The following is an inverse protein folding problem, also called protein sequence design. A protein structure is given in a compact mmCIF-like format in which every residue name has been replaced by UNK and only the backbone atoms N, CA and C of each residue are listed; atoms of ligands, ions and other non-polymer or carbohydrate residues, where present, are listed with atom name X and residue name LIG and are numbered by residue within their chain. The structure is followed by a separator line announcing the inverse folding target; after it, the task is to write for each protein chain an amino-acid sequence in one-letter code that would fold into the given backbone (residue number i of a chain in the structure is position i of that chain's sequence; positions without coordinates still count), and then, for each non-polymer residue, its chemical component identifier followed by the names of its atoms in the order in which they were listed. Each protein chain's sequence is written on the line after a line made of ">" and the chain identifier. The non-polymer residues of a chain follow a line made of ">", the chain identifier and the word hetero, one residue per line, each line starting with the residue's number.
data_IF_953573584051
#
_entry.id   IF_953573584051
#
_cell.length_a   1.000
_cell.length_b   1.000
_cell.length_c   1.000
_cell.angle_alpha   90.00
_cell.angle_beta   90.00
_cell.angle_gamma   90.00
#
_symmetry.space_group_name_H-M   'P 1'
#
loop_
_entity.id
_entity.type
_entity.pdbx_description
1 polymer ?
#
# COMPACT_ATOMS: atom_id res chain seq x y z
N UNK A 1 2.53 -16.99 -8.21
CA UNK A 1 2.70 -15.45 -8.39
C UNK A 1 2.14 -14.63 -7.36
N UNK A 2 3.36 -13.44 -6.94
CA UNK A 2 2.75 -12.75 -5.91
C UNK A 2 0.69 -11.59 -6.12
N UNK A 3 1.16 -11.54 -7.45
CA UNK A 3 -0.39 -10.71 -7.78
C UNK A 3 -1.29 -11.89 -7.90
N UNK A 4 -1.09 -13.04 -8.30
CA UNK A 4 -2.55 -14.06 -7.98
C UNK A 4 -2.76 -14.58 -6.21
N UNK A 5 -1.42 -14.55 -5.44
CA UNK A 5 -2.13 -14.46 -4.34
C UNK A 5 -2.51 -13.40 -3.34
N UNK A 6 -2.41 -12.24 -4.08
CA UNK A 6 -3.04 -10.76 -3.28
C UNK A 6 -4.23 -10.67 -3.93
N UNK A 7 -4.88 -10.88 -5.34
CA UNK A 7 -5.61 -10.90 -5.75
C UNK A 7 -7.21 -12.26 -5.11
N UNK A 8 -6.19 -13.62 -4.58
CA UNK A 8 -7.46 -14.54 -4.24
C UNK A 8 -7.18 -13.93 -2.26
N UNK A 9 -6.46 -13.02 -1.77
CA UNK A 9 -6.52 -12.66 -0.49
C UNK A 9 -7.18 -11.55 0.01
N UNK A 10 -6.98 -10.71 -1.21
CA UNK A 10 -7.43 -9.19 -1.00
C UNK A 10 -8.29 -8.84 -2.05
N UNK A 11 -8.71 -9.62 -3.41
CA UNK A 11 -9.60 -9.20 -4.53
C UNK A 11 -9.30 -8.01 -5.37
N UNK A 12 -7.87 -7.91 -5.12
CA UNK A 12 -7.10 -6.58 -5.61
C UNK A 12 -5.91 -6.74 -6.59
N UNK A 13 -5.46 -6.58 -7.91
CA UNK A 13 -4.52 -6.88 -8.47
C UNK A 13 -3.27 -5.80 -7.90
N UNK A 14 -2.49 -6.24 -7.63
CA UNK A 14 -1.34 -5.60 -7.27
C UNK A 14 -0.76 -4.16 -8.88
N UNK A 15 -0.83 -4.62 -9.70
CA UNK A 15 -0.71 -3.92 -10.68
C UNK A 15 -1.73 -2.43 -10.63
N UNK A 16 -2.51 -2.26 -9.72
CA UNK A 16 -3.27 -1.49 -9.58
C UNK A 16 -2.36 -0.71 -8.48
N UNK A 17 -1.55 -0.71 -8.54
CA UNK A 17 -0.41 0.34 -7.85
C UNK A 17 -0.03 1.31 -8.53
N UNK A 18 0.08 1.26 -9.89
CA UNK A 18 0.14 2.23 -10.35
C UNK A 18 -0.61 3.64 -10.59
N UNK A 19 -2.00 2.73 -10.60
CA UNK A 19 -2.90 4.10 -10.75
C UNK A 19 -3.29 5.03 -9.72
N UNK A 20 -2.83 4.33 -7.90
CA UNK A 20 -2.82 5.35 -6.89
C UNK A 20 -2.07 6.48 -7.26
N UNK A 21 -2.73 7.49 -6.56
CA UNK A 21 -2.26 9.10 -6.22
C UNK A 21 -1.05 8.79 -5.23
N UNK A 22 -0.27 8.43 -5.39
CA UNK A 22 1.07 8.83 -4.91
C UNK A 22 1.61 9.94 -3.75
N UNK A 23 1.44 11.11 -4.55
CA UNK A 23 1.75 12.02 -4.30
C UNK A 23 0.68 12.86 -2.96
N UNK A 24 -0.27 12.19 -3.19
CA UNK A 24 -1.06 12.51 -1.88
C UNK A 24 -1.50 11.18 -0.73
N UNK A 25 -0.40 9.82 -0.88
CA UNK A 25 -0.09 9.22 -0.06
C UNK A 25 0.35 9.36 1.10
N UNK A 26 -0.25 8.71 2.36
CA UNK A 26 0.63 8.95 3.77
C UNK A 26 1.29 7.52 3.82
N UNK A 27 2.63 8.35 4.26
CA UNK A 27 3.64 6.53 3.97
C UNK A 27 4.65 6.65 5.17
N UNK A 28 4.91 6.10 5.73
CA UNK A 28 5.55 5.50 6.55
C UNK A 28 6.41 4.12 6.88
N UNK A 29 7.22 3.83 7.66
CA UNK A 29 7.92 2.66 7.97
C UNK A 29 7.48 1.88 8.62
N UNK A 30 7.16 0.05 8.08
CA UNK A 30 6.57 -0.65 8.72
C UNK A 30 7.10 -1.56 9.95
N UNK A 31 7.60 -1.13 11.07
CA UNK A 31 8.51 -1.76 12.05
C UNK A 31 8.08 -2.59 13.08
N UNK A 32 6.82 -3.05 12.77
CA UNK A 32 6.02 -4.09 13.72
C UNK A 32 7.06 -5.35 13.59
N UNK A 33 7.77 -5.56 12.31
CA UNK A 33 8.45 -7.29 12.73
C UNK A 33 9.96 -6.60 11.81
N UNK A 34 10.90 -7.70 12.52
CA UNK A 34 12.18 -7.09 12.20
C UNK A 34 12.20 -8.03 10.72
N UNK A 35 12.08 -6.99 9.41
CA UNK A 35 12.52 -7.54 8.25
C UNK A 35 13.83 -7.12 7.24
N UNK A 36 14.16 -7.94 6.20
CA UNK A 36 15.90 -7.69 5.71
C UNK A 36 15.83 -6.58 5.00
N UNK A 37 14.67 -5.72 4.75
CA UNK A 37 14.73 -4.71 3.43
C UNK A 37 13.69 -3.77 4.83
N UNK A 38 13.98 -2.28 4.56
CA UNK A 38 12.84 -1.66 4.78
C UNK A 38 11.42 -1.58 4.05
N UNK A 39 10.96 -2.51 4.69
CA UNK A 39 9.08 -2.30 4.47
C UNK A 39 8.63 -0.75 4.77
N UNK A 40 7.54 -0.06 3.78
CA UNK A 40 7.36 0.60 3.99
C UNK A 40 5.53 0.39 3.31
N UNK A 41 4.60 1.18 4.44
CA UNK A 41 2.90 1.27 4.04
C UNK A 41 2.69 2.31 3.63
N UNK A 42 2.09 2.44 2.91
CA UNK A 42 1.41 3.79 2.13
C UNK A 42 -0.41 3.56 2.23
N UNK A 43 -1.29 4.59 2.39
CA UNK A 43 -2.40 4.93 2.44
C UNK A 43 -2.40 5.90 1.09
N UNK A 44 -2.73 5.05 0.28
CA UNK A 44 -2.97 6.07 -1.10
C UNK A 44 -4.29 5.99 -1.57
N UNK A 45 -4.91 6.88 -2.12
CA UNK A 45 -6.16 6.78 -2.89
C UNK A 45 -6.19 7.08 -4.23
N UNK A 46 -7.43 6.58 -5.17
CA UNK A 46 -7.17 6.50 -6.39
C UNK A 46 -9.37 6.77 -6.29
N UNK A 47 -9.90 7.24 -7.10
CA UNK A 47 -11.29 7.48 -7.61
C UNK A 47 -11.52 7.18 -6.21
N UNK A 48 -11.65 8.13 -5.31
CA UNK A 48 -12.50 7.50 -3.82
C UNK A 48 -13.02 6.55 -2.90
N UNK A 49 -11.43 5.72 -3.46
CA UNK A 49 -11.29 4.61 -2.26
C UNK A 49 -9.90 4.52 -2.15
N UNK A 50 -9.81 4.41 -0.77
CA UNK A 50 -8.62 4.26 -0.38
C UNK A 50 -7.52 2.79 -0.30
N UNK A 51 -6.24 2.95 -0.38
CA UNK A 51 -5.94 1.44 -0.62
C UNK A 51 -4.67 1.68 0.60
N UNK A 52 -4.23 0.83 1.33
CA UNK A 52 -3.74 0.12 1.73
C UNK A 52 -2.68 -0.52 1.31
N UNK A 53 -1.06 -0.34 1.09
CA UNK A 53 -0.60 -1.01 0.19
C UNK A 53 1.46 -1.20 0.85
N UNK A 54 1.56 -2.11 0.82
CA UNK A 54 3.38 -2.60 1.41
C UNK A 54 4.17 -2.73 0.09
N UNK A 55 5.35 -2.03 0.58
CA UNK A 55 5.86 -1.81 -0.33
C UNK A 55 7.60 -1.93 -0.42
N UNK A 56 8.61 -2.29 -1.20
CA UNK A 56 10.14 -1.77 -0.79
C UNK A 56 10.29 -0.91 -1.78
N UNK A 57 11.31 -0.04 -1.35
CA UNK A 57 11.92 0.94 -2.71
C UNK A 57 13.88 0.36 -2.68
N UNK A 58 13.94 -0.12 -3.96
CA UNK A 58 15.51 -0.58 -4.42
C UNK A 58 15.91 0.33 -5.06
N UNK A 59 16.93 1.23 -5.11
CA UNK A 59 17.56 2.11 -6.10
C UNK A 59 15.96 2.98 -6.78
N UNK A 60 16.02 2.97 -8.01
CA UNK A 60 15.00 3.43 -8.66
C UNK A 60 13.77 2.77 -8.70
N UNK A 61 13.64 1.32 -8.06
CA UNK A 61 12.38 0.35 -8.32
C UNK A 61 11.75 0.19 -6.56
N UNK A 62 10.42 0.63 -7.23
CA UNK A 62 9.34 0.15 -5.87
C UNK A 62 8.75 -1.63 -5.97
N UNK A 63 8.95 -1.97 -5.17
CA UNK A 63 7.87 -3.23 -5.47
C UNK A 63 7.03 -3.51 -4.50
N UNK A 64 5.87 -3.46 -5.04
CA UNK A 64 4.49 -3.93 -4.51
C UNK A 64 4.81 -5.12 -3.86
N UNK A 65 4.33 -5.45 -2.29
CA UNK A 65 4.22 -6.92 -1.68
C UNK A 65 3.10 -7.07 -1.98
N UNK A 66 1.86 -5.99 -1.15
CA UNK A 66 0.68 -6.32 -1.07
C UNK A 66 -0.44 -5.08 -1.20
N UNK A 67 -1.62 -5.53 -1.72
CA UNK A 67 -2.59 -4.25 -1.75
C UNK A 67 -3.52 -4.72 -1.55
N UNK A 68 -4.56 -3.92 -0.60
CA UNK A 68 -6.05 -3.83 -0.25
C UNK A 68 -6.37 -3.01 -0.14
N UNK A 69 -7.91 -3.27 0.10
CA UNK A 69 -8.90 -1.66 0.01
C UNK A 69 -8.30 -1.42 2.21
N UNK A 70 -7.96 -0.20 1.87
CA UNK A 70 -8.04 0.66 3.64
C UNK A 70 -9.26 0.01 4.28
N UNK A 71 -8.89 -0.53 5.72
CA UNK A 71 -10.56 -0.56 6.56
C UNK A 71 -10.57 0.70 6.83
N UNK A 72 -11.92 0.24 7.62
CA UNK A 72 -12.44 2.14 8.52
C UNK A 72 -11.45 2.77 9.38
N UNK A 73 -10.98 2.25 10.23
CA UNK A 73 -9.52 2.68 11.33
C UNK A 73 -8.37 3.28 10.01
N UNK A 74 -8.05 2.94 9.23
CA UNK A 74 -6.89 3.08 8.07
C UNK A 74 -7.72 4.35 7.43
N UNK A 75 -8.83 4.55 7.22
CA UNK A 75 -9.40 5.88 6.75
C UNK A 75 -9.41 6.82 7.34
N UNK A 76 -10.19 6.74 8.54
CA UNK A 76 -10.25 7.26 9.89
C UNK A 76 -8.64 8.47 9.88
N UNK A 77 -7.43 7.46 9.98
CA UNK A 77 -6.46 7.71 10.14
C UNK A 77 -6.09 8.60 9.13
N UNK A 78 -6.11 8.45 7.75
CA UNK A 78 -6.08 8.87 6.47
C UNK A 78 -6.61 10.15 6.54
N UNK A 79 -7.21 10.22 6.40
CA UNK A 79 -8.52 11.68 7.06
C UNK A 79 -7.75 12.64 8.23
N UNK A 80 -7.79 12.31 8.98
CA UNK A 80 -7.05 12.90 10.21
C UNK A 80 -5.74 13.44 9.85
N UNK A 81 -5.23 13.08 9.12
CA UNK A 81 -3.62 13.17 8.70
C UNK A 81 -3.55 14.31 7.74
N UNK A 82 -4.20 14.45 6.92
CA UNK A 82 -4.39 15.03 5.32
C UNK A 82 -4.80 16.80 5.65
#
# INVERSE_FOLDING_TARGET
>A
MKDAGNRAKHGVSLTLAAELDWDAALVWVDDRFAYAEFRMIALAPTTGILYYVAFVDRASVRRIISLRRANRREVKHYVESI
#
